data_IF_292872454975
#
_entry.id   IF_292872454975
#
_cell.length_a   1.000
_cell.length_b   1.000
_cell.length_c   1.000
_cell.angle_alpha   90.00
_cell.angle_beta   90.00
_cell.angle_gamma   90.00
#
_symmetry.space_group_name_H-M   'P 1'
#
loop_
_entity.id
_entity.type
_entity.pdbx_description
1 polymer ?
#
# COMPACT_ATOMS: atom_id res chain seq x y z
N UNK A 1 -6.57 -19.57 -2.47
CA UNK A 1 -5.31 -19.44 -2.63
C UNK A 1 -5.75 -18.19 -3.90
N UNK A 2 -4.70 -16.92 -3.07
CA UNK A 2 -4.27 -15.91 -3.61
C UNK A 2 -3.30 -16.01 -5.14
N UNK A 3 -4.11 -15.48 -6.50
CA UNK A 3 -2.99 -15.32 -7.48
C UNK A 3 -1.49 -14.82 -7.03
N UNK A 4 -0.50 -14.86 -7.59
CA UNK A 4 0.77 -14.39 -7.72
C UNK A 4 0.81 -12.74 -7.70
N UNK A 5 0.03 -12.44 -8.68
CA UNK A 5 0.29 -10.96 -9.48
C UNK A 5 -1.40 -10.37 -8.65
N UNK A 6 -0.67 -9.19 -8.08
CA UNK A 6 -2.08 -8.41 -7.65
C UNK A 6 -2.97 -7.59 -8.45
N UNK A 7 -2.53 -7.64 -10.01
CA UNK A 7 -3.22 -7.19 -10.69
C UNK A 7 -4.55 -8.58 -11.52
N UNK A 8 -4.35 -9.65 -10.66
CA UNK A 8 -5.36 -10.53 -11.24
C UNK A 8 -6.36 -10.88 -10.00
N UNK A 9 -5.97 -10.16 -8.77
CA UNK A 9 -7.09 -9.96 -7.99
C UNK A 9 -8.53 -9.17 -8.35
N UNK A 10 -9.43 -9.89 -7.79
CA UNK A 10 -10.43 -9.61 -7.29
C UNK A 10 -11.23 -8.25 -6.22
N UNK A 11 -11.99 -8.25 -6.11
CA UNK A 11 -12.11 -7.67 -4.31
C UNK A 11 -12.15 -8.73 -3.71
N UNK A 12 -12.73 -9.93 -4.07
CA UNK A 12 -13.18 -11.40 -2.84
C UNK A 12 -11.65 -11.42 -2.35
N UNK A 13 -10.55 -11.50 -3.69
CA UNK A 13 -8.91 -11.54 -3.12
C UNK A 13 -8.84 -11.07 -2.23
N UNK A 14 -8.85 -9.41 -2.38
CA UNK A 14 -8.76 -8.14 -1.62
C UNK A 14 -9.01 -8.44 -0.18
N UNK A 15 -10.57 -8.67 0.01
CA UNK A 15 -10.84 -9.09 1.01
C UNK A 15 -10.11 -10.30 1.97
N UNK A 16 -9.55 -11.58 1.05
CA UNK A 16 -8.74 -12.51 1.56
C UNK A 16 -7.65 -11.77 1.98
N UNK A 17 -7.29 -11.79 1.46
CA UNK A 17 -5.59 -10.69 1.73
C UNK A 17 -6.08 -9.95 3.19
N UNK A 18 -6.58 -9.18 3.25
CA UNK A 18 -6.95 -8.97 4.47
C UNK A 18 -7.14 -9.60 5.40
N UNK A 19 -8.10 -10.23 5.55
CA UNK A 19 -8.88 -11.50 6.50
C UNK A 19 -7.35 -11.85 6.78
N UNK A 20 -6.79 -13.16 5.83
CA UNK A 20 -5.40 -14.07 6.50
C UNK A 20 -4.48 -13.39 6.98
N UNK A 21 -4.25 -11.79 6.91
CA UNK A 21 -3.06 -11.22 7.02
C UNK A 21 -3.69 -9.90 8.62
N UNK A 22 -4.74 -10.92 9.26
CA UNK A 22 -5.23 -10.06 10.54
C UNK A 22 -5.49 -8.39 10.45
N UNK A 23 -5.68 -8.10 9.28
CA UNK A 23 -5.72 -6.27 8.86
C UNK A 23 -7.64 -6.50 8.60
N UNK A 24 -8.18 -7.30 8.67
CA UNK A 24 -9.71 -7.29 8.87
C UNK A 24 -10.39 -6.05 9.37
N UNK A 25 -9.67 -5.82 10.82
CA UNK A 25 -10.25 -4.91 11.70
C UNK A 25 -9.62 -3.35 11.43
N UNK A 26 -8.93 -3.14 10.87
CA UNK A 26 -8.07 -1.59 10.04
C UNK A 26 -8.27 -1.27 8.45
N UNK A 27 -7.48 -2.09 7.97
CA UNK A 27 -6.99 -1.34 6.58
C UNK A 27 -8.07 -1.77 5.03
N UNK A 28 -8.68 -3.48 5.98
CA UNK A 28 -9.55 -3.48 5.14
C UNK A 28 -10.97 -2.43 4.76
N UNK A 29 -11.19 -1.94 5.93
CA UNK A 29 -12.33 -0.66 6.19
C UNK A 29 -11.63 -0.19 4.99
N UNK A 30 -10.74 0.22 4.86
CA UNK A 30 -11.08 1.44 4.03
C UNK A 30 -10.32 1.26 2.67
N UNK A 31 -10.07 -0.38 2.51
CA UNK A 31 -9.95 -0.87 1.24
C UNK A 31 -11.09 -1.88 0.67
N UNK A 32 -12.38 -2.07 1.60
CA UNK A 32 -13.24 -2.72 1.28
C UNK A 32 -14.06 -3.21 -0.30
N UNK A 33 -13.52 -1.92 -1.23
CA UNK A 33 -14.73 -2.07 -2.52
C UNK A 33 -13.27 -2.31 -3.72
N UNK A 34 -11.46 -2.30 -3.45
CA UNK A 34 -11.13 -2.32 -4.07
C UNK A 34 -10.34 -3.63 -5.09
N UNK A 35 -10.09 -3.44 -5.80
CA UNK A 35 -9.70 -4.51 -6.57
C UNK A 35 -8.25 -4.73 -6.89
N UNK A 36 -7.44 -6.02 -7.06
CA UNK A 36 -6.04 -5.75 -7.42
C UNK A 36 -5.53 -4.24 -7.85
N UNK A 37 -5.86 -4.03 -9.13
CA UNK A 37 -5.53 -3.12 -9.60
C UNK A 37 -5.56 -1.44 -8.75
N UNK A 38 -6.94 -1.58 -7.89
CA UNK A 38 -6.72 -0.22 -7.39
C UNK A 38 -6.19 -0.56 -5.69
N UNK A 39 -5.83 -1.46 -5.87
CA UNK A 39 -5.03 -1.74 -4.53
C UNK A 39 -3.88 -1.50 -4.86
N UNK A 40 -3.21 -2.14 -5.75
CA UNK A 40 -1.97 -1.76 -6.53
C UNK A 40 -1.15 0.02 -6.59
N UNK A 41 -2.58 0.56 -6.76
CA UNK A 41 -2.56 1.68 -7.10
C UNK A 41 -2.45 2.72 -5.75
N UNK A 42 -3.22 2.76 -4.43
CA UNK A 42 -3.32 2.45 -3.44
C UNK A 42 -1.83 2.50 -2.80
N UNK A 43 -1.21 1.09 -2.99
CA UNK A 43 0.25 1.49 -2.27
C UNK A 43 1.05 2.36 -3.06
N UNK A 44 0.73 2.32 -4.02
CA UNK A 44 2.11 2.85 -4.47
C UNK A 44 1.77 4.77 -4.35
N UNK A 45 0.61 5.18 -3.79
CA UNK A 45 0.80 6.46 -3.26
C UNK A 45 1.16 6.24 -2.17
N UNK A 46 1.03 4.75 -1.32
CA UNK A 46 1.55 4.93 -0.03
C UNK A 46 3.17 4.88 0.09
N UNK A 47 3.43 4.28 -0.95
CA UNK A 47 4.99 4.50 -0.98
C UNK A 47 5.62 5.44 -1.26
N UNK A 48 4.69 6.69 -1.72
CA UNK A 48 5.29 8.15 -2.59
C UNK A 48 5.96 9.04 -1.13
N UNK A 49 4.50 8.79 0.05
CA UNK A 49 4.85 9.22 1.00
C UNK A 49 3.82 8.83 2.17
N UNK A 50 4.78 7.77 2.74
CA UNK A 50 4.41 6.59 3.51
C UNK A 50 3.83 7.19 4.72
N UNK A 51 4.29 8.27 5.33
CA UNK A 51 4.28 9.15 6.54
C UNK A 51 3.00 9.81 7.28
N UNK A 52 3.10 10.91 5.58
CA UNK A 52 1.69 11.88 5.18
C UNK A 52 0.71 10.45 5.31
N UNK A 53 0.38 9.78 4.34
CA UNK A 53 -0.50 8.51 3.93
C UNK A 53 -0.67 7.69 5.61
N UNK A 54 0.10 7.85 6.25
CA UNK A 54 -0.74 6.80 7.26
C UNK A 54 -1.03 7.82 8.11
N UNK A 55 -0.67 9.13 8.36
CA UNK A 55 -1.91 10.08 9.36
C UNK A 55 -3.04 10.26 8.25
N UNK A 56 -3.08 10.46 7.06
CA UNK A 56 -4.61 10.68 6.34
C UNK A 56 -5.61 9.14 6.84
N UNK A 57 -4.80 8.08 6.40
CA UNK A 57 -5.44 6.78 6.37
C UNK A 57 -6.10 6.81 8.01
N UNK A 58 -4.74 6.87 9.06
CA UNK A 58 -5.76 7.01 10.76
C UNK A 58 -6.52 7.86 10.86
N UNK A 59 -6.47 8.81 10.47
CA UNK A 59 -7.49 10.55 10.40
C UNK A 59 -8.65 9.67 9.93
N UNK A 60 -9.01 9.11 8.82
CA UNK A 60 -9.90 8.95 8.47
C UNK A 60 -10.84 7.31 8.79
N UNK A 61 -10.08 6.34 9.27
CA UNK A 61 -10.47 5.75 9.89
C UNK A 61 -10.88 6.04 11.28
N UNK A 62 -10.27 6.49 12.05
CA UNK A 62 -11.08 7.69 13.58
C UNK A 62 -12.37 8.10 13.49
N UNK A 63 -12.64 8.73 11.83
CA UNK A 63 -13.42 9.87 11.99
C UNK A 63 -14.43 8.81 11.17
N UNK A 64 -14.48 8.11 10.41
CA UNK A 64 -15.03 7.28 9.50
C UNK A 64 -16.02 5.84 10.24
N UNK A 65 -14.88 5.10 10.88
CA UNK A 65 -14.98 4.00 11.58
C UNK A 65 -14.87 3.86 12.91
N UNK A 66 -14.59 4.82 13.14
CA UNK A 66 -14.12 5.08 14.61
C UNK A 66 -13.12 4.00 15.39
N UNK A 67 -11.96 3.69 14.64
CA UNK A 67 -11.29 2.96 15.30
C UNK A 67 -9.50 3.54 14.89
N UNK A 68 -8.95 2.88 15.37
CA UNK A 68 -7.61 3.38 15.42
C UNK A 68 -6.52 2.80 14.17
N UNK A 69 -6.32 2.81 13.09
CA UNK A 69 -4.90 2.40 12.64
C UNK A 69 -3.60 2.68 13.22
N UNK A 70 -2.94 1.32 13.57
CA UNK A 70 -1.58 1.24 14.24
C UNK A 70 -0.47 0.84 13.69
N UNK A 71 0.36 1.76 13.51
CA UNK A 71 2.16 1.83 12.63
C UNK A 71 1.72 0.26 12.35
N UNK A 72 2.15 -0.85 13.13
CA UNK A 72 2.16 -2.04 13.29
C UNK A 72 1.44 -2.47 11.89
N UNK A 73 -0.10 -2.62 11.81
CA UNK A 73 -1.29 -2.90 10.57
C UNK A 73 -0.52 -1.99 9.60
N UNK A 74 -0.36 -0.78 9.28
CA UNK A 74 -0.02 -0.15 8.24
C UNK A 74 1.48 -0.51 7.74
N UNK A 75 2.54 -0.69 8.52
CA UNK A 75 3.75 -1.48 7.93
C UNK A 75 3.43 -2.79 7.89
N UNK A 76 2.47 -3.46 8.46
CA UNK A 76 2.46 -5.08 7.96
C UNK A 76 1.74 -5.36 6.50
N UNK A 77 0.36 -4.01 6.21
CA UNK A 77 -0.13 -3.92 4.79
C UNK A 77 0.91 -3.77 3.61
N UNK A 78 1.56 -2.88 3.96
CA UNK A 78 3.00 -2.49 3.04
C UNK A 78 3.95 -3.58 2.84
N UNK A 79 4.41 -4.00 3.57
CA UNK A 79 5.21 -5.36 3.74
C UNK A 79 4.52 -6.42 3.31
N UNK A 80 3.04 -7.31 3.19
CA UNK A 80 2.09 -8.30 3.34
C UNK A 80 2.43 -8.09 1.14
N UNK A 81 1.65 -6.80 0.99
CA UNK A 81 1.49 -6.38 -0.23
C UNK A 81 2.37 -6.75 -1.50
N UNK A 82 3.57 -6.28 -0.79
CA UNK A 82 4.79 -6.14 -1.81
C UNK A 82 4.97 -7.43 -2.10
N UNK A 83 4.87 -8.56 -1.65
CA UNK A 83 5.33 -10.22 -2.16
C UNK A 83 4.22 -10.38 -3.38
N UNK A 84 3.37 -9.74 -3.48
CA UNK A 84 2.51 -9.74 -4.81
C UNK A 84 2.53 -8.82 -5.72
N UNK A 85 3.89 -7.77 -5.54
CA UNK A 85 3.66 -6.93 -6.76
C UNK A 85 4.85 -7.64 -7.50
N UNK A 86 4.52 -7.11 -9.12
CA UNK A 86 5.82 -7.92 -9.88
C UNK A 86 7.35 -6.46 -10.06
N UNK A 87 8.46 -7.23 -9.61
CA UNK A 87 9.45 -6.29 -9.28
C UNK A 87 10.06 -5.20 -10.35
N UNK A 88 9.52 -5.86 -11.84
CA UNK A 88 9.58 -4.83 -13.01
C UNK A 88 9.03 -3.27 -13.14
N UNK A 89 7.55 -3.27 -12.24
CA UNK A 89 7.51 -1.81 -11.52
C UNK A 89 7.78 -1.70 -10.51
N UNK A 90 8.94 -1.96 -10.23
CA UNK A 90 9.53 -1.20 -8.26
C UNK A 90 10.16 0.32 -9.47
N UNK A 91 9.12 1.51 -9.27
CA UNK A 91 9.51 2.48 -10.40
C UNK A 91 10.61 3.31 -9.47
N UNK A 92 11.66 3.52 -10.54
CA UNK A 92 12.76 4.51 -10.38
C UNK A 92 13.06 5.42 -9.61
N UNK A 93 13.30 5.41 -8.68
CA UNK A 93 13.93 6.63 -7.73
C UNK A 93 15.01 7.45 -8.73
N UNK A 94 14.42 8.57 -9.18
CA UNK A 94 15.23 9.54 -9.69
C UNK A 94 16.91 9.37 -9.46
N UNK A 95 17.91 8.98 -9.65
CA UNK A 95 19.16 9.23 -9.21
C UNK A 95 19.12 10.65 -9.59
N UNK A 96 19.89 11.06 -8.65
CA UNK A 96 19.87 12.16 -8.40
C UNK A 96 21.32 12.63 -9.13
N UNK A 97 21.27 13.11 -10.46
CA UNK A 97 22.18 13.33 -11.32
C UNK A 97 23.09 14.31 -10.99
N UNK A 98 23.68 14.76 -10.18
CA UNK A 98 24.99 15.58 -9.34
C UNK A 98 25.56 16.08 -11.08
N UNK A 99 25.43 17.34 -11.25
CA UNK A 99 25.71 18.41 -11.93
C UNK A 99 27.42 18.02 -12.71
N UNK A 100 28.20 17.88 -13.09
CA UNK A 100 29.22 18.28 -13.14
C UNK A 100 29.76 20.04 -13.00
N UNK A 101 30.12 20.20 -11.91
CA UNK A 101 30.74 21.51 -11.64
C UNK A 101 32.33 21.59 -12.31
N UNK A 102 32.09 22.39 -14.24
CA UNK A 102 33.15 22.42 -14.45
C UNK A 102 34.23 23.64 -14.07
N UNK A 103 35.05 23.97 -13.20
CA UNK A 103 35.52 25.05 -12.50
C UNK A 103 36.95 24.60 -13.75
N UNK A 104 37.53 26.28 -14.24
CA UNK A 104 38.73 26.43 -14.87
C UNK A 104 38.74 26.30 -15.93
#
# INVERSE_FOLDING_TARGET
>A
ELPDCITQWTNKHVQSFFLTNGLDNTMLLLCLRLDGHRLLQFYEICMINRESMYQSLKSELANVHQKTLTISDYVTFLHEIQRYIPLTRTISQPASSSLPSSTV
#
